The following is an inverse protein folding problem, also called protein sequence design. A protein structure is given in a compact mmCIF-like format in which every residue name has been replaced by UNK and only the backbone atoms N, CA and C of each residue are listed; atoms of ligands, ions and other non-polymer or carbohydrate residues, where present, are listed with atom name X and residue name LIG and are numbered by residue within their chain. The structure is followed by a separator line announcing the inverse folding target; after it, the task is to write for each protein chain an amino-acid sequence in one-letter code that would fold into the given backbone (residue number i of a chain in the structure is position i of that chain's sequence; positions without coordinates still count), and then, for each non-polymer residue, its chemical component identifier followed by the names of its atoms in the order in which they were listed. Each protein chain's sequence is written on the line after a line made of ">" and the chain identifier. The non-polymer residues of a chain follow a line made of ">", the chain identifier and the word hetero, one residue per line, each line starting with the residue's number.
data_IF_416481635984
#
_entry.id   IF_416481635984
#
_cell.length_a   1.000
_cell.length_b   1.000
_cell.length_c   1.000
_cell.angle_alpha   90.00
_cell.angle_beta   90.00
_cell.angle_gamma   90.00
#
_symmetry.space_group_name_H-M   'P 1'
#
loop_
_entity.id
_entity.type
_entity.pdbx_description
1 polymer ?
#
# COMPACT_ATOMS: atom_id res chain seq x y z
N UNK A 1 21.60 15.61 -17.06
CA UNK A 1 22.58 14.72 -17.69
C UNK A 1 21.42 13.23 -18.18
N UNK A 2 21.93 12.31 -19.28
CA UNK A 2 20.99 12.19 -20.52
C UNK A 2 20.90 10.44 -19.34
N UNK A 3 19.37 10.57 -20.27
CA UNK A 3 18.70 9.52 -19.75
C UNK A 3 18.94 8.32 -20.91
N UNK A 4 20.76 7.79 -20.24
CA UNK A 4 20.91 6.60 -20.70
C UNK A 4 19.96 6.23 -21.16
N UNK A 5 19.46 5.71 -22.65
CA UNK A 5 18.85 4.55 -22.89
C UNK A 5 19.57 2.99 -22.39
N UNK A 6 18.86 1.92 -21.87
CA UNK A 6 20.08 0.94 -21.26
C UNK A 6 20.43 0.36 -23.01
N UNK A 7 21.61 0.18 -22.94
CA UNK A 7 22.20 -0.55 -23.70
C UNK A 7 21.75 -1.77 -24.24
N UNK A 8 21.23 -1.42 -25.37
CA UNK A 8 20.60 -3.28 -26.64
C UNK A 8 21.91 -3.93 -26.92
N UNK A 9 21.81 -5.09 -26.95
CA UNK A 9 23.05 -5.40 -27.29
C UNK A 9 22.14 -7.07 -27.65
N UNK A 10 22.68 -7.44 -28.49
CA UNK A 10 22.72 -8.66 -29.16
C UNK A 10 22.71 -9.98 -28.12
N UNK A 11 21.65 -10.58 -28.02
CA UNK A 11 21.93 -11.90 -27.29
C UNK A 11 21.32 -13.09 -27.67
N UNK A 12 22.03 -14.05 -27.51
CA UNK A 12 22.09 -15.69 -28.33
C UNK A 12 21.68 -16.68 -26.83
N UNK A 13 20.42 -17.29 -27.50
CA UNK A 13 20.56 -18.35 -26.60
C UNK A 13 20.14 -19.65 -27.25
N UNK A 14 20.22 -20.79 -26.71
CA UNK A 14 20.02 -22.06 -27.72
C UNK A 14 18.39 -22.47 -26.82
N UNK A 15 17.72 -22.97 -27.76
CA UNK A 15 16.39 -23.25 -27.16
C UNK A 15 16.69 -24.83 -27.47
N UNK A 16 16.05 -26.09 -26.03
CA UNK A 16 16.41 -27.39 -26.79
C UNK A 16 15.44 -27.88 -27.32
N UNK A 17 15.76 -28.61 -28.98
CA UNK A 17 15.39 -29.12 -29.34
C UNK A 17 14.69 -27.82 -30.73
N UNK A 18 15.12 -26.74 -30.89
CA UNK A 18 14.65 -25.32 -31.88
C UNK A 18 15.98 -25.07 -32.53
N UNK A 19 17.22 -24.97 -31.77
CA UNK A 19 18.39 -24.24 -32.61
C UNK A 19 18.66 -23.08 -31.65
N UNK A 20 19.96 -22.24 -31.78
CA UNK A 20 20.09 -21.23 -31.90
C UNK A 20 19.56 -20.04 -32.35
N UNK A 21 18.90 -19.53 -31.37
CA UNK A 21 18.17 -17.99 -31.41
C UNK A 21 19.10 -17.15 -30.81
N UNK A 22 19.37 -15.64 -31.77
CA UNK A 22 19.39 -14.26 -31.74
C UNK A 22 18.68 -13.09 -31.67
N UNK A 23 18.37 -12.63 -30.27
CA UNK A 23 17.60 -11.07 -30.77
C UNK A 23 18.26 -10.17 -29.93
N UNK A 24 17.96 -8.45 -30.37
CA UNK A 24 17.52 -7.96 -29.29
C UNK A 24 17.55 -7.34 -28.09
N UNK A 25 17.98 -7.40 -27.08
CA UNK A 25 17.55 -7.42 -25.68
C UNK A 25 17.69 -6.08 -24.98
N UNK A 26 17.23 -5.22 -24.23
CA UNK A 26 17.63 -4.63 -23.14
C UNK A 26 18.97 -5.49 -22.25
N UNK A 27 19.62 -5.04 -21.97
CA UNK A 27 20.69 -5.26 -20.51
C UNK A 27 21.04 -4.32 -19.94
N UNK A 28 20.96 -5.11 -18.50
CA UNK A 28 21.65 -4.09 -17.37
C UNK A 28 22.77 -3.26 -17.98
N UNK A 29 22.84 -2.15 -17.11
CA UNK A 29 24.29 -1.29 -17.82
C UNK A 29 25.43 -1.80 -17.01
N UNK A 30 26.33 -2.70 -17.74
CA UNK A 30 27.67 -3.46 -17.09
C UNK A 30 27.84 -4.64 -17.30
N UNK A 31 26.56 -4.92 -18.27
CA UNK A 31 26.75 -6.62 -18.61
C UNK A 31 28.17 -7.01 -20.06
N UNK A 32 29.17 -7.78 -19.77
CA UNK A 32 30.00 -8.11 -20.23
C UNK A 32 29.70 -9.14 -21.48
N UNK A 33 30.59 -8.80 -22.53
CA UNK A 33 30.36 -10.57 -23.44
C UNK A 33 30.53 -11.52 -23.08
N UNK A 34 29.54 -12.34 -22.97
CA UNK A 34 29.86 -14.07 -22.06
C UNK A 34 28.79 -13.96 -20.77
N UNK A 35 28.55 -12.59 -20.40
CA UNK A 35 27.92 -12.75 -19.53
C UNK A 35 26.48 -13.55 -19.58
N UNK A 36 25.58 -14.24 -18.61
CA UNK A 36 24.96 -14.75 -18.51
C UNK A 36 23.48 -13.97 -18.08
N UNK A 37 22.33 -13.45 -19.10
CA UNK A 37 21.35 -12.59 -18.32
C UNK A 37 19.89 -12.97 -18.48
N UNK A 38 19.29 -13.10 -17.08
CA UNK A 38 17.66 -13.35 -17.26
C UNK A 38 17.11 -12.94 -18.76
N UNK A 39 16.32 -13.15 -19.33
CA UNK A 39 15.75 -12.47 -20.36
C UNK A 39 14.60 -13.25 -21.06
N UNK A 40 13.35 -11.97 -20.92
CA UNK A 40 12.02 -12.51 -20.70
C UNK A 40 11.36 -12.58 -22.33
N UNK A 41 11.26 -13.75 -22.69
CA UNK A 41 10.22 -14.24 -24.00
C UNK A 41 8.80 -14.40 -23.74
N UNK A 42 7.89 -13.11 -24.63
CA UNK A 42 6.85 -13.78 -24.80
C UNK A 42 6.13 -14.89 -25.68
N UNK A 43 5.19 -15.36 -25.22
CA UNK A 43 4.58 -16.72 -25.97
C UNK A 43 4.46 -16.33 -27.59
N UNK A 44 4.69 -15.34 -27.95
CA UNK A 44 5.24 -15.31 -29.81
C UNK A 44 6.93 -15.04 -30.12
N UNK A 45 7.66 -15.41 -29.44
CA UNK A 45 9.07 -15.55 -29.31
C UNK A 45 9.61 -14.07 -29.53
N UNK A 46 8.88 -13.33 -28.90
CA UNK A 46 9.17 -11.76 -28.75
C UNK A 46 9.86 -11.39 -27.70
N UNK A 47 11.40 -11.17 -27.77
CA UNK A 47 11.91 -10.10 -26.17
C UNK A 47 11.08 -8.96 -25.22
N UNK A 48 10.85 -9.23 -24.60
CA UNK A 48 9.67 -8.23 -24.05
C UNK A 48 10.74 -7.99 -22.80
N UNK A 49 10.46 -6.54 -22.15
CA UNK A 49 11.11 -5.90 -20.94
C UNK A 49 10.40 -6.50 -19.84
N UNK A 50 11.41 -7.29 -19.00
CA UNK A 50 11.24 -7.74 -17.56
C UNK A 50 9.53 -7.58 -17.19
N UNK A 51 8.77 -8.61 -16.74
CA UNK A 51 7.79 -8.41 -16.58
C UNK A 51 7.41 -7.53 -15.31
N UNK A 52 7.02 -6.73 -14.93
CA UNK A 52 6.74 -5.38 -13.60
C UNK A 52 6.89 -6.14 -12.69
N UNK A 53 8.42 -6.31 -12.03
CA UNK A 53 8.60 -7.50 -11.01
C UNK A 53 7.61 -7.22 -9.35
N UNK A 54 7.68 -8.39 -9.26
CA UNK A 54 7.08 -9.00 -8.00
C UNK A 54 6.48 -8.21 -7.10
N UNK A 55 8.08 -7.64 -6.93
CA UNK A 55 7.74 -6.34 -5.46
C UNK A 55 6.91 -5.23 -5.90
N UNK A 56 7.19 -4.44 -7.14
CA UNK A 56 5.65 -3.68 -7.28
C UNK A 56 4.82 -3.74 -7.06
N UNK A 57 4.01 -5.32 -7.88
CA UNK A 57 3.04 -5.75 -7.64
C UNK A 57 2.29 -5.95 -6.07
N UNK A 58 3.03 -6.48 -5.19
CA UNK A 58 3.25 -6.29 -3.95
C UNK A 58 3.21 -5.18 -3.39
N UNK A 59 4.09 -4.13 -3.36
CA UNK A 59 4.32 -3.04 -2.87
C UNK A 59 2.94 -2.22 -3.43
N UNK A 60 2.26 -2.63 -4.78
CA UNK A 60 0.51 -1.79 -4.87
C UNK A 60 -0.14 -2.59 -3.87
N UNK A 61 -0.13 -3.64 -3.45
CA UNK A 61 -1.32 -4.13 -2.99
C UNK A 61 -1.04 -3.77 -1.63
N UNK A 62 -0.11 -3.62 -1.13
CA UNK A 62 0.69 -3.23 0.34
C UNK A 62 -0.26 -1.84 0.39
N UNK A 63 0.20 -0.75 0.08
CA UNK A 63 -0.15 0.50 -0.48
C UNK A 63 -1.46 0.25 -0.26
N UNK A 64 -2.22 -0.16 -1.29
CA UNK A 64 -3.67 0.17 -1.30
C UNK A 64 -4.41 -0.76 -0.13
N UNK A 65 -4.27 -2.14 0.41
CA UNK A 65 -4.48 -2.57 1.36
C UNK A 65 -4.55 -1.62 3.09
N UNK A 66 -3.22 -1.56 3.09
CA UNK A 66 -2.90 -0.09 4.20
C UNK A 66 -3.75 0.51 4.17
N UNK A 67 -4.24 1.60 2.91
CA UNK A 67 -4.70 3.08 2.95
C UNK A 67 -6.37 2.53 2.97
N UNK A 68 -6.96 1.22 2.51
CA UNK A 68 -8.65 0.82 2.82
C UNK A 68 -7.93 0.43 4.37
N UNK A 69 -7.28 -0.21 5.18
CA UNK A 69 -7.61 -0.60 6.63
C UNK A 69 -7.05 0.53 7.47
N UNK A 70 -6.46 1.82 7.24
CA UNK A 70 -6.42 3.03 7.99
C UNK A 70 -7.81 4.01 7.65
N UNK A 71 -8.56 3.44 6.36
CA UNK A 71 -9.78 4.46 6.25
C UNK A 71 -10.77 3.76 7.17
N UNK A 72 -10.89 2.64 7.34
CA UNK A 72 -12.28 1.53 8.06
C UNK A 72 -11.57 2.25 9.36
N UNK A 73 -10.42 1.69 9.76
CA UNK A 73 -10.13 2.63 11.45
C UNK A 73 -10.03 3.32 11.73
N UNK A 74 -9.96 4.14 11.32
CA UNK A 74 -10.57 5.91 11.12
C UNK A 74 -12.01 6.30 10.92
N UNK A 75 -12.57 5.63 10.61
CA UNK A 75 -14.43 5.38 10.69
C UNK A 75 -14.43 5.03 11.51
N UNK A 76 -14.55 4.13 12.14
CA UNK A 76 -14.83 3.63 13.15
C UNK A 76 -14.33 4.41 14.51
N UNK A 77 -13.29 4.32 14.81
CA UNK A 77 -12.45 5.36 15.91
C UNK A 77 -13.37 6.37 15.82
N UNK A 78 -13.81 7.40 14.46
CA UNK A 78 -14.27 8.99 14.52
C UNK A 78 -15.80 8.22 15.07
N UNK A 79 -16.30 7.18 14.78
CA UNK A 79 -17.92 7.00 14.97
C UNK A 79 -17.87 6.58 16.49
N UNK A 80 -17.33 5.90 17.11
CA UNK A 80 -16.84 5.72 18.25
C UNK A 80 -16.60 6.96 19.36
N UNK A 81 -15.76 7.49 18.82
CA UNK A 81 -15.53 8.91 19.70
C UNK A 81 -16.71 9.56 19.54
N UNK A 82 -17.57 9.88 18.44
CA UNK A 82 -18.57 10.91 18.73
C UNK A 82 -19.65 10.14 19.30
N UNK A 83 -20.00 9.21 19.44
CA UNK A 83 -21.04 8.57 20.37
C UNK A 83 -20.45 8.21 21.67
N UNK A 84 -19.66 8.24 21.93
CA UNK A 84 -19.06 8.37 23.28
C UNK A 84 -19.22 9.83 23.93
N UNK A 85 -18.91 10.67 23.18
CA UNK A 85 -19.03 11.84 23.74
C UNK A 85 -20.45 12.40 23.80
N UNK A 86 -21.39 12.15 22.84
CA UNK A 86 -22.41 12.56 22.41
C UNK A 86 -23.17 11.28 24.21
N UNK A 87 -23.07 10.53 24.41
CA UNK A 87 -23.21 9.82 25.14
C UNK A 87 -22.60 10.36 26.59
N UNK A 88 -21.82 10.75 26.92
CA UNK A 88 -21.08 11.79 28.01
C UNK A 88 -21.88 12.76 27.96
N UNK A 89 -21.90 13.66 26.90
CA UNK A 89 -22.74 15.05 27.59
C UNK A 89 -24.03 14.65 27.49
N UNK A 90 -24.96 14.09 26.73
CA UNK A 90 -26.67 13.34 27.60
C UNK A 90 -26.58 12.91 29.38
N UNK A 91 -25.18 12.33 29.51
CA UNK A 91 -25.50 11.65 30.80
C UNK A 91 -25.01 13.11 31.87
N UNK A 92 -24.22 13.68 31.15
CA UNK A 92 -23.73 14.87 31.89
C UNK A 92 -24.90 15.58 32.62
N UNK A 93 -25.87 16.15 31.12
CA UNK A 93 -26.95 16.65 31.29
C UNK A 93 -27.78 16.46 32.18
N UNK A 94 -28.31 14.76 32.10
CA UNK A 94 -29.05 14.16 32.92
C UNK A 94 -28.62 14.60 34.45
N UNK A 95 -27.41 14.39 34.50
CA UNK A 95 -26.91 13.83 36.06
C UNK A 95 -27.03 15.59 36.35
N UNK A 96 -26.67 16.67 35.69
CA UNK A 96 -26.66 18.30 35.97
C UNK A 96 -28.57 18.65 36.40
N UNK A 97 -29.12 18.08 35.55
CA UNK A 97 -31.04 18.09 36.12
C UNK A 97 -31.15 17.53 37.61
N UNK A 98 -30.25 16.16 37.19
CA UNK A 98 -30.58 15.85 38.45
C UNK A 98 -30.26 16.17 40.17
N UNK A 99 -29.00 17.22 39.42
CA UNK A 99 -28.16 17.92 40.66
C UNK A 99 -28.91 19.01 41.02
N UNK A 100 -29.76 19.80 39.66
CA UNK A 100 -30.41 20.77 39.91
C UNK A 100 -31.15 20.61 41.47
N UNK A 101 -32.26 19.61 40.97
CA UNK A 101 -32.96 19.17 42.15
C UNK A 101 -32.55 18.44 43.25
N UNK A 102 -31.45 18.18 43.79
CA UNK A 102 -31.15 17.66 45.09
C UNK A 102 -29.93 18.56 45.54
N UNK A 103 -29.03 19.26 44.61
CA UNK A 103 -28.00 19.75 44.73
C UNK A 103 -28.36 21.04 46.52
N UNK A 104 -29.62 21.91 45.53
CA UNK A 104 -30.07 22.58 47.05
C UNK A 104 -30.01 22.68 48.82
N UNK A 105 -30.59 20.84 48.39
CA UNK A 105 -30.79 20.41 49.89
C UNK A 105 -29.70 19.95 50.50
N UNK A 106 -28.31 19.83 50.14
CA UNK A 106 -27.68 19.40 50.40
C UNK A 106 -26.63 20.80 50.99
N UNK A 107 -26.73 22.05 49.73
CA UNK A 107 -25.97 23.31 51.02
C UNK A 107 -26.10 24.16 51.50
N UNK A 108 -27.74 23.65 51.72
CA UNK A 108 -28.74 24.56 53.28
C UNK A 108 -27.61 23.88 54.82
N UNK A 109 -27.48 25.15 55.16
CA UNK A 109 -26.82 24.94 56.31
C UNK A 109 -27.30 24.42 57.26
N UNK A 110 -27.21 22.89 58.13
CA UNK A 110 -27.96 23.38 59.38
C UNK A 110 -28.13 24.09 60.29
N UNK A 111 -28.82 24.79 60.36
CA UNK A 111 -29.33 25.58 61.52
C UNK A 111 -30.20 24.42 62.55
#
# INVERSE_FOLDING_TARGET
>A
AGRGHPPRAEVRWTEHGRGTRAAWARVPAGTRAGDTVPVWVDSRDRVVPAPTSGAAVLQHAVTVGMCAAVCAGGVVFLGHTVARRIALRHRLAEWERAWARTGPRWTQPRT
#
